data_IF_769615374087
#
_entry.id   IF_769615374087
#
_cell.length_a   1.000
_cell.length_b   1.000
_cell.length_c   1.000
_cell.angle_alpha   90.00
_cell.angle_beta   90.00
_cell.angle_gamma   90.00
#
_symmetry.space_group_name_H-M   'P 1'
#
loop_
_entity.id
_entity.type
_entity.pdbx_description
1 polymer ?
#
# COMPACT_ATOMS: atom_id res chain seq x y z
N UNK A 1 23.80 -11.75 8.33
CA UNK A 1 24.25 -12.16 9.97
C UNK A 1 23.24 -13.20 10.14
N UNK A 2 22.32 -13.40 10.64
CA UNK A 2 21.21 -14.35 11.01
C UNK A 2 20.85 -15.29 9.44
N UNK A 3 20.92 -14.77 8.80
CA UNK A 3 20.81 -15.83 7.17
C UNK A 3 21.83 -16.64 7.14
N UNK A 4 23.32 -15.93 7.06
CA UNK A 4 24.34 -17.14 6.98
C UNK A 4 24.67 -17.75 8.21
N UNK A 5 23.89 -18.05 9.53
CA UNK A 5 24.23 -18.48 10.68
C UNK A 5 22.59 -19.65 10.47
N UNK A 6 21.85 -19.63 10.24
CA UNK A 6 20.65 -20.41 9.86
C UNK A 6 19.88 -20.12 8.67
N UNK A 7 20.34 -20.56 7.74
CA UNK A 7 19.60 -20.76 6.53
C UNK A 7 18.33 -21.61 6.55
N UNK A 8 17.24 -21.34 5.81
CA UNK A 8 15.80 -21.69 5.99
C UNK A 8 14.98 -21.32 7.52
N UNK A 9 15.59 -20.95 8.29
CA UNK A 9 14.68 -21.00 9.18
C UNK A 9 13.97 -19.67 9.44
N UNK A 10 12.55 -19.47 9.68
CA UNK A 10 11.54 -18.52 10.10
C UNK A 10 12.49 -17.21 10.54
N UNK A 11 13.27 -17.19 10.97
CA UNK A 11 14.22 -16.30 11.66
C UNK A 11 15.05 -15.65 10.79
N UNK A 12 15.60 -16.53 9.55
CA UNK A 12 16.40 -16.19 8.67
C UNK A 12 15.21 -15.34 7.34
N UNK A 13 13.87 -15.91 7.40
CA UNK A 13 12.99 -15.30 6.94
C UNK A 13 12.38 -13.81 7.01
N UNK A 14 12.51 -13.66 8.46
CA UNK A 14 12.19 -12.68 9.03
C UNK A 14 13.24 -11.49 8.49
N UNK A 15 14.27 -11.77 8.58
CA UNK A 15 15.47 -11.12 8.97
C UNK A 15 15.63 -10.52 7.30
N UNK A 16 15.46 -11.48 6.49
CA UNK A 16 15.80 -11.10 4.88
C UNK A 16 14.41 -9.77 4.82
N UNK A 17 13.11 -10.36 5.60
CA UNK A 17 12.07 -9.65 5.01
C UNK A 17 12.04 -8.04 5.85
N UNK A 18 12.59 -7.75 7.03
CA UNK A 18 12.41 -7.07 7.80
C UNK A 18 13.81 -5.59 7.21
N UNK A 19 15.04 -6.21 6.72
CA UNK A 19 16.36 -5.95 5.83
C UNK A 19 15.91 -4.93 4.70
N UNK A 20 14.87 -6.16 3.87
CA UNK A 20 14.37 -5.48 2.81
C UNK A 20 13.51 -3.72 3.04
N UNK A 21 12.48 -4.04 3.90
CA UNK A 21 11.72 -3.07 4.51
C UNK A 21 12.24 -2.14 5.30
N UNK A 22 13.42 -2.34 5.80
CA UNK A 22 14.42 -0.93 6.52
C UNK A 22 14.71 -0.16 5.46
N UNK A 23 14.53 -0.69 4.20
CA UNK A 23 15.13 -0.13 2.86
C UNK A 23 14.14 0.97 2.27
N UNK A 24 13.12 0.67 2.43
CA UNK A 24 11.70 1.19 1.88
C UNK A 24 11.19 2.24 3.41
N UNK A 25 11.24 2.12 4.21
CA UNK A 25 10.73 2.83 5.63
C UNK A 25 10.64 3.68 5.46
N UNK A 26 9.83 5.11 6.30
CA UNK A 26 9.87 6.28 5.50
C UNK A 26 9.19 6.46 7.27
N UNK A 27 9.07 8.16 7.66
CA UNK A 27 8.87 8.46 8.83
C UNK A 27 7.36 7.96 8.35
N UNK A 28 6.41 7.72 9.22
CA UNK A 28 5.19 7.68 9.80
C UNK A 28 4.41 8.34 9.92
N UNK A 29 3.09 8.37 10.04
CA UNK A 29 1.80 9.30 10.64
C UNK A 29 1.25 8.54 11.84
N UNK A 30 1.26 7.17 11.41
CA UNK A 30 0.64 6.66 12.27
C UNK A 30 1.05 5.21 12.90
N UNK A 31 1.12 4.78 14.07
CA UNK A 31 1.46 3.35 13.99
C UNK A 31 0.79 2.31 13.27
N UNK A 32 1.37 1.24 13.03
CA UNK A 32 0.94 -0.05 12.27
C UNK A 32 -1.01 -0.53 12.94
N UNK A 33 -2.00 -0.67 12.10
CA UNK A 33 -3.28 -1.08 12.30
C UNK A 33 -2.90 -2.55 12.91
N UNK A 34 -4.24 -3.65 13.61
CA UNK A 34 -4.29 -4.71 13.72
C UNK A 34 -4.00 -5.48 12.61
N UNK A 35 -5.01 -4.99 11.39
CA UNK A 35 -4.90 -5.48 9.93
C UNK A 35 -3.47 -5.77 9.23
N UNK A 36 -2.82 -4.60 9.54
CA UNK A 36 -0.98 -4.52 8.85
C UNK A 36 -0.33 -5.70 9.71
N UNK A 37 -0.60 -4.99 11.72
CA UNK A 37 0.40 -6.61 12.09
C UNK A 37 -0.14 -7.67 11.98
N UNK A 38 -1.02 -8.59 11.34
CA UNK A 38 -1.91 -9.09 10.77
C UNK A 38 -1.29 -9.83 10.02
N UNK A 39 -0.92 -9.47 8.80
CA UNK A 39 -0.62 -9.65 7.49
C UNK A 39 1.45 -9.69 7.72
N UNK A 40 1.78 -8.82 8.80
CA UNK A 40 3.40 -8.69 8.96
C UNK A 40 3.59 -9.53 9.28
N UNK A 41 3.06 -10.41 10.32
CA UNK A 41 3.39 -11.74 10.88
C UNK A 41 3.15 -12.70 10.09
N UNK A 42 2.33 -12.92 9.01
CA UNK A 42 2.94 -13.73 8.11
C UNK A 42 3.70 -12.84 6.91
N UNK A 43 4.23 -11.99 6.90
CA UNK A 43 4.96 -11.29 5.52
C UNK A 43 3.90 -11.63 4.48
N UNK A 44 2.89 -10.86 4.26
CA UNK A 44 1.73 -10.83 3.54
C UNK A 44 1.30 -9.01 3.12
N UNK A 45 0.90 -8.76 2.17
CA UNK A 45 0.51 -7.89 1.76
C UNK A 45 -0.83 -7.47 2.40
N UNK A 46 -1.12 -6.02 2.62
CA UNK A 46 -2.87 -6.03 3.16
C UNK A 46 -4.03 -5.94 2.04
N UNK A 47 -5.01 -6.18 2.07
CA UNK A 47 -5.82 -5.94 0.84
C UNK A 47 -6.87 -4.60 1.55
N UNK A 48 -6.55 -3.38 0.29
CA UNK A 48 -7.41 -2.03 0.41
C UNK A 48 -8.18 -1.93 -0.78
N UNK A 49 -10.05 -2.37 -0.22
CA UNK A 49 -10.52 -2.12 -1.21
C UNK A 49 -11.27 -0.11 -1.36
N UNK A 50 -10.73 -0.16 -2.62
CA UNK A 50 -11.05 1.25 -3.02
C UNK A 50 -12.66 1.56 -3.91
N UNK A 51 -13.56 2.50 -3.21
CA UNK A 51 -14.60 2.45 -3.87
C UNK A 51 -14.81 3.21 -5.15
N UNK A 52 -15.33 3.64 -6.07
CA UNK A 52 -15.66 4.03 -7.41
C UNK A 52 -16.82 4.69 -7.46
N UNK A 53 -17.03 6.08 -8.03
CA UNK A 53 -18.31 6.47 -8.32
C UNK A 53 -18.82 5.79 -9.31
N UNK A 54 -19.92 5.23 -9.38
CA UNK A 54 -20.84 4.54 -10.15
C UNK A 54 -19.99 3.37 -11.13
N UNK A 55 -19.04 2.73 -10.12
CA UNK A 55 -18.16 1.67 -10.69
C UNK A 55 -18.27 0.35 -9.40
N UNK A 56 -17.96 -0.80 -9.64
CA UNK A 56 -17.75 -1.77 -8.61
C UNK A 56 -17.00 -1.30 -7.78
N UNK A 57 -16.49 -2.00 -6.85
CA UNK A 57 -15.23 -1.30 -5.66
C UNK A 57 -14.36 -2.36 -6.20
N UNK A 58 -13.19 -1.84 -6.04
CA UNK A 58 -11.78 -2.81 -6.79
C UNK A 58 -11.09 -2.87 -5.12
N UNK A 59 -10.89 -3.85 -5.18
CA UNK A 59 -9.69 -4.75 -4.14
C UNK A 59 -8.05 -4.52 -4.86
N UNK A 60 -7.08 -4.03 -4.02
CA UNK A 60 -5.76 -3.64 -4.43
C UNK A 60 -4.63 -4.27 -2.87
N UNK A 61 -3.97 -4.98 -3.49
CA UNK A 61 -3.09 -5.26 -2.12
C UNK A 61 -2.01 -4.49 -2.34
N UNK A 62 -1.70 -3.58 -0.54
CA UNK A 62 -0.96 -2.63 -0.43
C UNK A 62 -0.13 -3.28 0.85
N UNK A 63 1.22 -2.90 1.03
CA UNK A 63 2.26 -3.17 1.98
C UNK A 63 2.17 -2.06 3.27
N UNK A 64 3.08 -1.71 3.69
CA UNK A 64 3.57 -0.52 5.01
C UNK A 64 3.73 0.58 4.03
N UNK A 65 4.29 0.32 2.62
CA UNK A 65 5.23 1.07 1.94
C UNK A 65 4.44 1.87 0.59
N UNK A 66 3.10 1.51 0.71
CA UNK A 66 2.46 1.60 -0.74
C UNK A 66 2.33 3.07 -0.57
N UNK A 67 2.39 4.04 -1.33
CA UNK A 67 1.57 5.24 -1.37
C UNK A 67 0.23 5.69 -2.36
N UNK A 68 0.04 6.58 -2.51
CA UNK A 68 -1.21 7.30 -3.16
C UNK A 68 -0.65 7.26 -4.56
N UNK A 69 0.90 7.93 -4.79
CA UNK A 69 1.35 8.39 -6.18
C UNK A 69 1.22 7.51 -7.33
N UNK A 70 0.98 8.06 -8.89
CA UNK A 70 1.54 7.54 -9.65
C UNK A 70 2.77 8.24 -10.53
N UNK A 71 3.70 7.13 -9.89
CA UNK A 71 5.58 7.00 -10.49
C UNK A 71 5.43 6.58 -12.18
N UNK A 72 5.71 7.97 -13.02
CA UNK A 72 6.34 7.35 -14.12
C UNK A 72 7.82 6.19 -13.79
N UNK A 73 8.27 5.00 -14.40
CA UNK A 73 9.44 4.53 -14.72
C UNK A 73 10.01 4.16 -13.38
N UNK A 74 9.52 2.78 -12.62
CA UNK A 74 10.30 1.46 -13.10
C UNK A 74 9.56 0.01 -12.41
N UNK A 75 9.93 -0.99 -12.90
CA UNK A 75 9.41 -2.12 -12.70
C UNK A 75 10.07 -2.48 -11.66
N UNK A 76 9.24 -3.28 -10.76
CA UNK A 76 9.31 -4.71 -10.28
C UNK A 76 8.51 -4.77 -9.05
N UNK A 77 8.05 -3.79 -8.50
CA UNK A 77 6.81 -4.32 -7.52
C UNK A 77 5.94 -3.02 -7.25
N UNK A 78 4.57 -3.86 -7.00
CA UNK A 78 3.48 -2.98 -7.39
C UNK A 78 3.26 -1.74 -7.37
N UNK A 79 2.55 -1.93 -8.48
CA UNK A 79 1.53 -0.35 -9.19
C UNK A 79 0.91 0.01 -8.49
N UNK A 80 1.70 1.22 -8.40
CA UNK A 80 0.57 2.21 -7.71
C UNK A 80 -0.83 2.35 -7.96
N UNK A 81 -1.88 2.39 -6.40
CA UNK A 81 -2.69 2.28 -6.55
C UNK A 81 -3.54 3.18 -7.57
N UNK A 82 -3.21 4.02 -7.56
CA UNK A 82 -4.47 5.35 -8.86
C UNK A 82 -4.20 5.01 -10.08
N UNK A 83 -3.01 3.87 -10.59
CA UNK A 83 -2.30 3.46 -12.01
C UNK A 83 -3.08 2.41 -12.00
N UNK A 84 -3.34 1.24 -10.77
CA UNK A 84 -3.73 -0.13 -11.14
C UNK A 84 -5.09 0.25 -11.46
N UNK A 85 -5.97 1.51 -10.82
CA UNK A 85 -7.39 1.90 -11.03
C UNK A 85 -7.63 2.42 -12.05
N UNK A 86 -7.23 3.09 -12.50
CA UNK A 86 -7.08 3.73 -14.20
C UNK A 86 -7.09 2.65 -15.06
N UNK A 87 -6.12 1.57 -15.00
CA UNK A 87 -5.75 0.44 -15.71
C UNK A 87 -7.10 -0.06 -15.61
N UNK A 88 -7.85 -0.72 -14.61
CA UNK A 88 -8.70 -1.74 -14.13
C UNK A 88 -9.78 -1.47 -14.72
N UNK A 89 -10.29 -0.05 -14.74
CA UNK A 89 -10.88 0.48 -14.68
C UNK A 89 -11.42 1.41 -16.44
N UNK A 90 -10.31 1.16 -17.32
CA UNK A 90 -10.41 1.04 -18.53
C UNK A 90 -9.96 2.80 -19.06
N UNK A 91 -9.51 3.78 -18.34
CA UNK A 91 -9.54 5.18 -18.25
C UNK A 91 -7.91 5.58 -18.92
N UNK A 92 -6.96 4.16 -19.10
CA UNK A 92 -5.40 4.48 -19.43
C UNK A 92 -5.25 5.97 -20.75
N UNK A 93 -6.57 6.71 -21.30
CA UNK A 93 -6.43 7.05 -22.58
C UNK A 93 -7.45 8.42 -21.78
N UNK A 94 -7.91 8.68 -20.42
CA UNK A 94 -8.60 9.92 -20.10
C UNK A 94 -7.67 11.15 -20.12
N UNK A 95 -8.00 12.12 -20.86
CA UNK A 95 -6.94 13.15 -20.61
C UNK A 95 -6.89 13.68 -18.83
N UNK A 96 -8.48 13.36 -17.68
CA UNK A 96 -8.31 13.79 -16.79
C UNK A 96 -7.39 12.95 -16.05
N UNK A 97 -7.14 13.84 -14.54
CA UNK A 97 -6.48 13.27 -13.85
C UNK A 97 -7.60 12.83 -12.70
N UNK A 98 -6.94 11.47 -11.80
CA UNK A 98 -7.65 10.82 -10.83
C UNK A 98 -6.91 10.88 -9.60
N UNK A 99 -7.35 10.64 -8.52
CA UNK A 99 -6.76 11.05 -7.36
C UNK A 99 -7.65 9.92 -6.12
N UNK A 100 -7.31 9.74 -4.74
CA UNK A 100 -7.64 8.83 -4.46
C UNK A 100 -8.41 10.04 -3.28
N UNK A 101 -9.10 9.61 -2.60
CA UNK A 101 -9.85 9.99 -1.54
C UNK A 101 -10.10 9.37 -0.21
N UNK A 102 -9.38 10.29 1.03
CA UNK A 102 -10.28 9.97 2.70
C UNK A 102 -11.57 9.94 2.40
N UNK A 103 -12.80 9.16 2.53
CA UNK A 103 -13.47 9.52 2.55
C UNK A 103 -14.74 9.15 3.78
N UNK A 104 -15.13 9.60 4.84
CA UNK A 104 -15.93 9.50 5.89
C UNK A 104 -17.57 9.98 6.34
N UNK A 105 -18.30 9.58 6.46
CA UNK A 105 -19.43 10.73 7.13
C UNK A 105 -19.51 11.96 7.24
N UNK A 106 -18.17 12.63 7.85
CA UNK A 106 -17.67 13.98 8.34
C UNK A 106 -16.76 14.60 7.58
N UNK A 107 -16.00 13.77 6.80
CA UNK A 107 -14.74 14.16 6.41
C UNK A 107 -14.84 13.62 4.61
N UNK A 108 -13.98 14.77 3.56
CA UNK A 108 -13.94 14.28 2.03
C UNK A 108 -12.41 15.07 2.17
N UNK A 109 -11.52 14.26 1.79
CA UNK A 109 -10.45 15.02 1.11
C UNK A 109 -9.52 14.05 0.27
N UNK A 110 -8.91 14.69 -0.36
CA UNK A 110 -7.72 13.89 -1.55
C UNK A 110 -6.21 13.72 -0.30
N UNK A 111 -6.28 12.76 -0.84
CA UNK A 111 -5.25 12.13 -0.23
C UNK A 111 -3.67 12.28 -0.86
N UNK A 112 -2.80 12.73 0.03
CA UNK A 112 -1.35 13.31 -0.90
C UNK A 112 -0.49 12.36 -1.50
N UNK A 113 0.12 12.57 -2.70
CA UNK A 113 0.72 11.21 -3.53
C UNK A 113 1.82 10.92 -2.32
N UNK A 114 2.52 11.21 -1.68
CA UNK A 114 3.61 11.05 -0.83
C UNK A 114 2.83 9.82 -0.06
N UNK A 115 1.23 10.02 0.33
CA UNK A 115 0.70 9.55 1.61
C UNK A 115 0.61 7.95 1.35
N UNK A 116 1.64 7.16 2.68
CA UNK A 116 1.33 6.00 2.43
C UNK A 116 -0.33 5.49 2.96
N UNK A 117 -0.76 4.63 2.18
CA UNK A 117 -2.06 3.96 1.96
C UNK A 117 -2.30 3.28 3.09
N UNK A 118 -1.42 2.69 4.27
CA UNK A 118 -1.29 2.06 5.53
C UNK A 118 -1.95 3.33 6.29
N UNK A 119 -1.04 4.39 6.61
CA UNK A 119 -1.16 5.88 7.45
C UNK A 119 -2.72 5.40 7.31
N UNK A 120 -3.18 5.97 6.02
CA UNK A 120 -4.71 6.32 5.71
C UNK A 120 -5.67 5.29 6.24
N UNK A 121 -5.31 3.99 6.24
CA UNK A 121 -6.00 2.92 6.65
C UNK A 121 -6.30 2.76 8.48
N UNK A 122 -5.41 3.26 8.76
CA UNK A 122 -4.88 2.95 10.48
C UNK A 122 -5.72 4.33 10.91
N UNK A 123 -5.94 5.29 10.39
CA UNK A 123 -7.05 6.27 10.47
C UNK A 123 -8.28 6.14 10.55
N UNK A 124 -9.00 5.18 10.00
CA UNK A 124 -10.20 4.38 10.45
C UNK A 124 -10.27 3.23 11.01
N UNK A 125 -9.03 3.23 11.83
CA UNK A 125 -9.26 1.91 12.70
C UNK A 125 -9.83 2.45 14.06
#
# INVERSE_FOLDING_TARGET
RTESRFPASEMAKYACFIREALGKTKGRECVPSLEEILVLMQRQEMICTVHCPGAPACSVAISSHTTAEESPSVAFVSPQVAQELVSRLGLSQSPNLFALYEQSRRREQPVGSTTLLADVLTRFE
#
